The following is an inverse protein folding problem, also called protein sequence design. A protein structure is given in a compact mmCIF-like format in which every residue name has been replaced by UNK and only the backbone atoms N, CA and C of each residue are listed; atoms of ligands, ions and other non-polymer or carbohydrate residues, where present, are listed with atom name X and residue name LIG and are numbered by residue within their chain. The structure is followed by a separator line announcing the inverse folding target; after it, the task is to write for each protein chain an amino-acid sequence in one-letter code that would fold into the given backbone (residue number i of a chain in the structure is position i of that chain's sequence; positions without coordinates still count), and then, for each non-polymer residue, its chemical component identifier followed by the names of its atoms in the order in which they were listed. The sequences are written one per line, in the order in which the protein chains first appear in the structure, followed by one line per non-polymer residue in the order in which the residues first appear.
data_IF_183491683663
#
_entry.id   IF_183491683663
#
_cell.length_a   1.000
_cell.length_b   1.000
_cell.length_c   1.000
_cell.angle_alpha   90.00
_cell.angle_beta   90.00
_cell.angle_gamma   90.00
#
_symmetry.space_group_name_H-M   'P 1'
#
loop_
_entity.id
_entity.type
_entity.pdbx_description
1 polymer ?
#
# COMPACT_ATOMS: atom_id res chain seq x y z
N UNK A 1 5.78 0.55 3.26
CA UNK A 1 4.59 0.14 2.63
C UNK A 1 4.57 0.66 0.92
N UNK A 2 3.58 -0.57 1.13
CA UNK A 2 3.27 -1.16 -0.63
C UNK A 2 3.43 0.26 -2.10
N UNK A 3 3.28 0.71 -2.23
CA UNK A 3 3.81 2.25 -2.99
C UNK A 3 5.17 2.36 -3.67
N UNK A 4 5.88 2.92 -2.33
CA UNK A 4 7.44 2.53 -2.35
C UNK A 4 8.21 1.67 -3.00
N UNK A 5 7.61 0.22 -2.95
CA UNK A 5 8.64 -0.48 -3.02
C UNK A 5 8.37 -0.84 -5.06
N UNK A 6 6.85 -0.83 -6.04
CA UNK A 6 7.40 -0.67 -7.24
C UNK A 6 8.39 0.15 -7.85
N UNK A 7 8.23 1.58 -7.43
CA UNK A 7 8.88 2.85 -7.81
C UNK A 7 10.43 2.49 -7.92
N UNK A 8 10.76 1.88 -6.41
CA UNK A 8 12.11 1.33 -5.96
C UNK A 8 12.88 0.00 -7.25
N UNK A 9 11.91 -1.05 -7.24
CA UNK A 9 11.94 -1.77 -7.55
C UNK A 9 12.43 -1.69 -9.42
N UNK A 10 11.20 -0.77 -9.88
CA UNK A 10 11.48 -0.22 -11.23
C UNK A 10 13.06 0.60 -11.55
N UNK A 11 13.02 1.85 -10.33
CA UNK A 11 14.61 2.38 -10.02
C UNK A 11 15.95 1.12 -10.18
N UNK A 12 16.17 0.52 -9.56
CA UNK A 12 16.98 -0.95 -9.29
C UNK A 12 17.30 -1.59 -11.08
N UNK A 13 15.65 -1.47 -11.56
CA UNK A 13 15.89 -2.35 -13.09
C UNK A 13 16.70 -0.91 -13.83
N UNK A 14 15.81 0.19 -13.72
CA UNK A 14 16.26 1.64 -14.83
C UNK A 14 18.03 2.01 -14.31
N UNK A 15 18.34 1.38 -13.37
CA UNK A 15 19.50 1.63 -12.89
C UNK A 15 20.45 0.49 -13.21
N UNK A 16 20.55 -0.29 -14.30
CA UNK A 16 21.34 -1.13 -14.31
C UNK A 16 21.47 -2.52 -13.85
N UNK A 17 21.76 -3.79 -14.28
CA UNK A 17 22.56 -4.83 -13.66
C UNK A 17 21.27 -5.62 -13.19
N UNK A 18 19.75 -5.58 -12.70
CA UNK A 18 19.07 -5.60 -12.13
C UNK A 18 17.56 -6.53 -13.19
N UNK A 19 17.56 -7.02 -13.48
CA UNK A 19 16.77 -7.55 -14.88
C UNK A 19 15.24 -7.90 -14.07
N UNK A 20 15.74 -8.79 -12.49
CA UNK A 20 14.15 -9.08 -11.68
C UNK A 20 13.86 -9.30 -10.71
N UNK A 21 13.00 -8.00 -10.03
CA UNK A 21 13.03 -7.78 -8.70
C UNK A 21 11.81 -8.85 -8.13
N UNK A 22 11.48 -9.58 -7.28
CA UNK A 22 10.78 -10.00 -6.51
C UNK A 22 10.34 -9.10 -5.15
N UNK A 23 9.16 -8.94 -5.57
CA UNK A 23 8.86 -7.61 -4.30
C UNK A 23 7.63 -8.14 -3.56
N UNK A 24 7.97 -8.36 -2.14
CA UNK A 24 7.25 -9.00 -1.05
C UNK A 24 6.25 -8.20 0.18
N UNK A 25 5.12 -7.97 -0.34
CA UNK A 25 4.43 -7.44 1.41
C UNK A 25 3.67 -8.50 1.83
N UNK A 26 4.53 -8.49 2.91
CA UNK A 26 3.82 -9.45 4.22
C UNK A 26 3.86 -9.02 5.40
N UNK A 27 2.76 -9.07 6.47
CA UNK A 27 2.19 -8.68 7.69
C UNK A 27 1.48 -9.42 8.35
N UNK A 28 1.40 -9.69 9.90
CA UNK A 28 0.79 -10.71 10.73
C UNK A 28 0.49 -9.66 11.46
N UNK A 29 -0.26 -8.76 11.36
CA UNK A 29 -1.19 -7.63 12.25
C UNK A 29 -2.26 -8.38 13.05
N UNK A 30 -2.18 -9.43 13.03
CA UNK A 30 -2.99 -9.95 14.15
C UNK A 30 -3.02 -9.91 15.55
N UNK A 31 -1.38 -10.11 15.13
CA UNK A 31 -0.04 -10.25 16.85
C UNK A 31 -0.41 -8.94 17.76
N UNK A 32 -0.91 -7.44 16.70
CA UNK A 32 -0.87 -6.19 17.41
C UNK A 32 -2.03 -5.57 17.38
N UNK A 33 -2.83 -6.69 18.04
CA UNK A 33 -4.59 -6.06 17.63
C UNK A 33 -4.86 -6.58 19.25
N UNK A 34 -5.52 -4.75 19.78
CA UNK A 34 -5.99 -5.67 21.00
C UNK A 34 -7.72 -5.86 20.62
N UNK A 35 -7.71 -7.01 21.03
CA UNK A 35 -9.09 -7.87 20.90
C UNK A 35 -10.29 -7.42 21.70
N UNK A 36 -10.02 -6.64 22.61
CA UNK A 36 -11.20 -6.28 23.44
C UNK A 36 -11.63 -4.77 22.81
N UNK A 37 -10.33 -4.46 21.41
CA UNK A 37 -10.95 -2.78 20.96
C UNK A 37 -12.29 -3.60 19.85
N UNK A 38 -12.94 -3.26 19.72
CA UNK A 38 -13.72 -3.47 18.53
C UNK A 38 -13.55 -2.63 17.02
N UNK A 39 -12.91 -1.32 18.01
CA UNK A 39 -12.78 -0.42 16.61
C UNK A 39 -11.19 -1.08 15.71
N UNK A 40 -10.84 -2.04 16.09
CA UNK A 40 -9.41 -2.12 15.43
C UNK A 40 -9.48 -4.03 14.91
N UNK A 41 -10.24 -4.52 15.94
CA UNK A 41 -10.40 -6.03 16.06
C UNK A 41 -11.04 -6.84 15.00
N UNK A 42 -11.91 -5.68 14.35
CA UNK A 42 -12.24 -6.24 13.12
C UNK A 42 -11.87 -5.99 12.02
N UNK A 43 -10.43 -5.51 11.59
CA UNK A 43 -10.23 -4.85 10.96
C UNK A 43 -9.22 -5.45 10.44
N UNK A 44 -8.28 -6.30 11.07
CA UNK A 44 -6.77 -6.64 10.53
C UNK A 44 -6.81 -8.35 10.04
N UNK A 45 -6.11 -8.46 9.42
CA UNK A 45 -5.71 -9.75 9.15
C UNK A 45 -4.30 -9.81 8.37
N UNK A 46 -4.41 -11.52 8.68
CA UNK A 46 -2.51 -11.46 8.13
C UNK A 46 -2.65 -12.04 6.98
N UNK A 47 -1.62 -11.96 5.66
CA UNK A 47 -1.90 -12.54 4.50
C UNK A 47 0.12 -11.82 4.19
N UNK A 48 0.40 -12.66 3.03
CA UNK A 48 1.58 -12.48 2.16
C UNK A 48 1.30 -12.22 0.95
N UNK A 49 1.72 -11.52 0.19
CA UNK A 49 1.66 -11.39 -1.20
C UNK A 49 3.00 -11.31 -2.25
N UNK A 50 3.45 -11.22 -3.22
CA UNK A 50 4.44 -10.79 -4.13
C UNK A 50 3.97 -10.49 -5.83
N UNK A 51 4.91 -9.64 -6.09
CA UNK A 51 4.86 -9.40 -7.67
C UNK A 51 6.89 -9.19 -7.62
N UNK A 52 6.54 -10.10 -9.50
CA UNK A 52 7.96 -9.70 -9.86
C UNK A 52 7.71 -8.96 -11.19
N UNK A 53 8.98 -8.15 -10.85
CA UNK A 53 9.12 -6.71 -11.81
C UNK A 53 10.55 -7.10 -12.81
N UNK A 54 10.01 -6.93 -14.05
CA UNK A 54 11.04 -7.66 -14.91
C UNK A 54 11.37 -6.57 -15.65
N UNK A 55 12.65 -6.62 -16.24
CA UNK A 55 13.21 -5.08 -17.59
C UNK A 55 12.53 -5.84 -18.24
N UNK A 56 11.93 -4.74 -19.02
CA UNK A 56 11.73 -4.80 -19.94
C UNK A 56 11.96 -3.55 -21.39
N UNK A 57 11.82 -3.66 -22.82
CA UNK A 57 12.18 -2.94 -23.70
C UNK A 57 11.24 -0.99 -23.07
N UNK A 58 12.11 -0.27 -23.52
CA UNK A 58 11.43 0.79 -23.38
C UNK A 58 10.30 1.21 -23.77
N UNK A 59 9.62 0.56 -25.12
CA UNK A 59 8.21 0.69 -25.27
C UNK A 59 7.30 -0.03 -24.66
N UNK A 60 7.74 -1.11 -23.83
CA UNK A 60 7.21 -1.98 -22.93
C UNK A 60 7.11 -1.40 -21.41
N UNK A 61 7.69 -0.58 -21.10
CA UNK A 61 7.53 0.41 -19.94
C UNK A 61 6.30 0.33 -19.32
N UNK A 62 5.67 -0.47 -18.19
CA UNK A 62 4.40 -0.41 -17.42
C UNK A 62 4.27 0.34 -16.47
N UNK A 63 5.31 1.06 -15.95
CA UNK A 63 5.22 2.07 -14.99
C UNK A 63 5.24 3.66 -16.19
N UNK A 64 3.53 4.25 -16.35
CA UNK A 64 3.35 5.38 -16.79
C UNK A 64 3.46 6.32 -15.95
N UNK A 65 3.46 6.41 -14.51
CA UNK A 65 3.66 7.62 -13.39
C UNK A 65 3.44 7.19 -12.09
N UNK A 66 4.08 8.09 -11.85
CA UNK A 66 3.86 7.70 -9.97
C UNK A 66 3.69 9.19 -9.06
N UNK A 67 3.32 9.19 -7.56
CA UNK A 67 3.47 10.01 -7.30
C UNK A 67 3.77 9.43 -5.62
N UNK A 68 4.57 10.12 -4.38
CA UNK A 68 4.81 9.39 -3.47
C UNK A 68 4.79 10.55 -2.84
N UNK A 69 4.95 10.35 -1.38
CA UNK A 69 3.89 11.85 -0.45
C UNK A 69 3.93 11.26 0.87
N UNK A 70 4.38 11.90 2.07
CA UNK A 70 4.49 11.55 3.38
C UNK A 70 4.45 13.29 4.59
N UNK A 71 3.49 12.75 5.73
CA UNK A 71 3.54 13.65 6.47
C UNK A 71 3.63 12.67 7.93
N UNK A 72 5.40 13.65 8.24
CA UNK A 72 5.08 12.99 9.73
C UNK A 72 4.07 13.26 10.80
N UNK A 73 3.51 14.46 11.19
CA UNK A 73 2.09 14.98 11.92
C UNK A 73 1.22 14.04 12.04
N UNK A 74 0.81 13.06 11.12
CA UNK A 74 -0.06 11.93 11.56
C UNK A 74 0.12 10.55 12.08
N UNK A 75 1.68 10.46 12.76
CA UNK A 75 1.89 9.62 13.12
C UNK A 75 1.16 9.83 14.55
N UNK A 76 0.31 10.55 14.90
CA UNK A 76 -0.22 10.19 16.12
C UNK A 76 -1.49 9.56 15.86
N UNK A 77 -2.13 9.31 14.95
CA UNK A 77 -3.42 8.76 13.95
C UNK A 77 -3.28 7.24 14.04
N UNK A 78 -2.46 7.28 13.72
CA UNK A 78 -1.61 5.79 13.40
C UNK A 78 -0.42 4.93 14.27
N UNK A 79 -0.61 4.26 14.79
CA UNK A 79 1.06 3.80 15.29
C UNK A 79 0.84 2.89 16.20
N UNK A 80 2.11 1.80 16.47
CA UNK A 80 2.48 1.22 17.58
C UNK A 80 3.39 1.77 18.61
N UNK A 81 3.74 1.88 19.70
CA UNK A 81 4.57 2.72 20.36
C UNK A 81 5.39 1.12 20.94
N UNK A 82 6.56 1.27 21.04
CA UNK A 82 7.63 0.25 21.94
C UNK A 82 7.97 0.97 22.93
N UNK A 83 7.45 -0.39 24.19
CA UNK A 83 7.88 0.12 25.47
C UNK A 83 9.59 0.52 25.97
N UNK A 84 10.46 0.09 25.17
CA UNK A 84 11.84 0.57 24.99
C UNK A 84 12.42 0.72 23.90
N UNK A 85 11.97 1.51 22.89
CA UNK A 85 12.24 2.55 22.09
C UNK A 85 13.49 3.06 22.53
N UNK A 86 13.19 3.77 23.44
CA UNK A 86 14.07 5.02 23.97
C UNK A 86 15.86 4.40 24.40
N UNK A 87 15.66 3.02 24.57
CA UNK A 87 16.72 2.53 25.70
C UNK A 87 17.41 1.70 23.99
N UNK A 88 16.83 1.14 22.99
CA UNK A 88 17.53 0.61 22.11
C UNK A 88 18.39 1.50 20.87
N UNK A 89 17.29 3.11 20.79
CA UNK A 89 18.57 4.14 19.64
C UNK A 89 19.29 4.56 20.83
N UNK A 90 19.16 4.59 22.05
CA UNK A 90 20.56 5.47 22.95
C UNK A 90 21.80 5.03 22.90
N UNK A 91 21.71 3.66 22.86
CA UNK A 91 23.11 3.18 23.67
C UNK A 91 24.23 1.92 22.50
N UNK A 92 23.35 1.84 21.65
CA UNK A 92 24.07 0.75 20.42
C UNK A 92 23.91 0.95 18.90
N UNK A 93 24.19 2.54 18.96
CA UNK A 93 24.66 2.78 17.35
C UNK A 93 24.22 1.86 16.18
N UNK A 94 22.64 1.78 16.79
CA UNK A 94 21.51 1.21 16.18
C UNK A 94 22.32 -0.66 15.88
N UNK A 95 23.16 -1.24 16.43
CA UNK A 95 23.31 -2.89 16.41
C UNK A 95 22.30 -3.29 17.80
N UNK A 96 21.70 -4.27 17.41
CA UNK A 96 20.57 -5.17 17.95
C UNK A 96 21.76 -5.56 19.17
N UNK A 97 21.58 -5.19 20.58
CA UNK A 97 22.26 -5.78 21.19
C UNK A 97 22.04 -7.77 21.69
N UNK A 98 23.00 -8.57 21.43
CA UNK A 98 22.87 -9.73 21.68
C UNK A 98 23.19 -10.73 22.80
N UNK A 99 22.30 -11.29 23.03
CA UNK A 99 20.64 -12.16 22.52
C UNK A 99 20.14 -11.03 22.12
N UNK A 100 19.18 -10.89 20.60
CA UNK A 100 18.20 -10.23 20.69
C UNK A 100 16.98 -9.71 21.80
N UNK A 101 17.09 -8.83 22.42
CA UNK A 101 15.86 -8.37 23.70
C UNK A 101 14.75 -8.10 22.93
N UNK A 102 13.27 -9.33 23.00
CA UNK A 102 12.52 -9.18 22.36
C UNK A 102 11.85 -7.79 23.06
N UNK A 103 11.78 -6.46 22.07
CA UNK A 103 10.80 -5.19 22.12
C UNK A 103 9.40 -6.07 22.09
N UNK A 104 8.69 -5.31 23.56
CA UNK A 104 7.28 -5.50 23.13
C UNK A 104 6.88 -4.31 22.88
N UNK A 105 6.00 -4.50 21.71
CA UNK A 105 5.09 -3.23 20.96
C UNK A 105 4.02 -3.50 21.65
N UNK A 106 3.40 -2.44 21.42
CA UNK A 106 1.59 -2.40 22.32
C UNK A 106 0.71 -2.76 20.84
N UNK A 107 -0.54 -2.86 21.44
CA UNK A 107 -1.34 -2.64 20.56
C UNK A 107 -1.26 -2.01 19.60
N UNK A 108 -2.15 -2.10 18.05
CA UNK A 108 -2.47 -1.03 17.42
C UNK A 108 -3.11 0.37 17.72
N UNK A 109 -2.86 1.75 18.10
CA UNK A 109 -3.65 2.65 17.75
C UNK A 109 -4.11 3.47 17.04
N UNK A 110 -5.12 3.33 16.88
CA UNK A 110 -5.74 4.21 15.26
C UNK A 110 -7.05 4.90 15.76
N UNK A 111 -6.26 6.38 15.50
CA UNK A 111 -7.92 7.17 15.00
C UNK A 111 -8.30 7.09 13.94
N UNK A 112 -9.21 6.23 13.74
CA UNK A 112 -9.92 5.82 12.39
C UNK A 112 -10.24 7.34 11.94
N UNK A 113 -11.30 8.12 12.24
CA UNK A 113 -11.91 9.04 11.87
C UNK A 113 -10.84 10.24 11.22
N UNK A 114 -9.43 10.23 11.76
CA UNK A 114 -8.45 11.25 10.79
C UNK A 114 -7.98 10.39 10.06
N UNK A 115 -7.68 9.28 10.03
CA UNK A 115 -7.01 8.20 9.18
C UNK A 115 -8.08 8.30 7.89
N UNK A 116 -9.31 7.90 7.86
CA UNK A 116 -10.16 8.37 7.28
C UNK A 116 -10.45 9.86 6.14
N UNK A 117 -10.44 10.61 7.03
CA UNK A 117 -10.48 12.08 6.67
C UNK A 117 -8.88 12.20 5.60
N UNK A 118 -7.95 11.69 6.00
CA UNK A 118 -6.90 11.89 5.39
C UNK A 118 -6.60 11.35 4.08
N UNK A 119 -7.06 9.84 3.97
CA UNK A 119 -7.19 9.24 3.14
C UNK A 119 -8.18 9.44 1.81
N UNK A 120 -9.51 9.72 2.39
CA UNK A 120 -10.36 10.18 1.24
C UNK A 120 -9.77 11.40 0.03
N UNK A 121 -8.87 12.17 1.16
CA UNK A 121 -8.30 13.63 0.71
C UNK A 121 -7.20 13.48 -0.29
N UNK A 122 -6.33 13.07 0.30
CA UNK A 122 -4.45 12.72 -0.36
C UNK A 122 -4.52 11.57 -1.39
N UNK A 123 -5.77 10.31 -0.79
CA UNK A 123 -5.61 9.20 -2.13
C UNK A 123 -6.04 10.13 -3.33
N UNK A 124 -6.84 10.17 -3.17
CA UNK A 124 -7.30 10.70 -4.75
C UNK A 124 -6.57 11.73 -5.88
N UNK A 125 -6.40 12.49 -4.63
CA UNK A 125 -5.02 14.23 -5.35
C UNK A 125 -3.37 13.31 -5.58
N UNK A 126 -3.23 11.89 -4.81
CA UNK A 126 -1.57 11.47 -5.58
C UNK A 126 -1.99 10.57 -6.83
N UNK A 127 -3.50 10.08 -7.40
CA UNK A 127 -3.84 9.13 -8.26
C UNK A 127 -3.42 10.57 -9.42
N UNK A 128 -4.63 11.58 -9.15
CA UNK A 128 -4.40 12.68 -9.92
C UNK A 128 -3.58 12.89 -10.51
N UNK A 129 -2.27 13.28 -9.30
CA UNK A 129 -0.70 13.80 -10.08
C UNK A 129 -0.03 12.39 -10.74
N UNK A 130 0.11 11.34 -10.49
CA UNK A 130 0.32 10.29 -11.09
C UNK A 130 0.00 10.11 -12.37
N UNK A 131 -1.55 10.40 -12.72
CA UNK A 131 -2.10 10.52 -14.09
C UNK A 131 -1.61 11.45 -14.93
N UNK A 132 -1.44 12.37 -14.29
CA UNK A 132 -0.98 13.74 -14.90
C UNK A 132 0.34 14.04 -15.37
N UNK A 133 1.70 13.16 -14.81
CA UNK A 133 2.62 12.54 -14.78
C UNK A 133 2.89 11.68 -16.36
N UNK A 134 1.69 10.31 -16.07
CA UNK A 134 1.34 9.78 -17.14
C UNK A 134 0.76 10.19 -18.14
N UNK A 135 0.32 11.56 -18.62
CA UNK A 135 -0.53 12.37 -19.49
C UNK A 135 -1.72 11.48 -19.81
N UNK A 136 -2.39 10.64 -18.93
CA UNK A 136 -3.61 10.07 -18.84
C UNK A 136 -4.58 10.58 -18.32
N UNK A 137 -6.04 10.93 -19.03
CA UNK A 137 -7.17 11.00 -18.61
C UNK A 137 -7.79 10.23 -17.35
N UNK A 138 -8.54 10.70 -16.25
CA UNK A 138 -8.86 9.34 -15.21
C UNK A 138 -9.77 8.60 -15.84
N UNK A 139 -10.79 8.68 -17.27
CA UNK A 139 -11.65 7.56 -17.56
C UNK A 139 -10.44 6.74 -18.65
N UNK A 140 -9.43 6.99 -18.55
CA UNK A 140 -8.17 6.04 -19.01
C UNK A 140 -8.55 4.70 -17.97
N UNK A 141 -8.56 4.75 -16.80
CA UNK A 141 -8.54 3.54 -15.89
C UNK A 141 -9.86 2.41 -16.01
N UNK A 142 -8.59 1.50 -16.18
CA UNK A 142 -9.92 0.29 -16.47
C UNK A 142 -10.21 -0.56 -14.79
N UNK A 143 -8.84 -0.25 -14.22
CA UNK A 143 -9.01 -1.05 -12.38
C UNK A 143 -8.54 0.02 -11.65
N UNK A 144 -8.85 0.22 -10.98
CA UNK A 144 -8.92 1.07 -9.29
C UNK A 144 -8.32 -0.26 -8.09
N UNK A 145 -7.20 -0.16 -7.75
CA UNK A 145 -6.45 -0.93 -7.09
C UNK A 145 -6.21 0.16 -5.50
N UNK A 146 -6.68 -0.01 -4.62
CA UNK A 146 -6.34 0.63 -3.39
C UNK A 146 -5.70 -0.37 -2.34
N UNK A 147 -5.15 0.63 -1.25
CA UNK A 147 -4.91 -0.43 -0.18
C UNK A 147 -6.38 -0.50 0.27
N UNK A 148 -6.42 -1.77 0.84
CA UNK A 148 -7.33 -2.78 1.54
C UNK A 148 -7.81 -2.22 3.32
N UNK A 149 -7.80 -1.16 3.36
CA UNK A 149 -7.84 -0.62 4.91
C UNK A 149 -9.27 -0.47 5.03
N UNK A 150 -10.61 -0.08 4.35
CA UNK A 150 -11.29 -0.03 4.50
C UNK A 150 -12.69 0.45 3.30
N UNK A 151 -13.67 -0.80 3.02
CA UNK A 151 -14.40 -0.33 1.87
C UNK A 151 -15.05 1.30 2.00
N UNK A 152 -15.17 1.75 2.93
CA UNK A 152 -15.96 3.47 2.81
C UNK A 152 -14.52 4.19 2.48
N UNK A 153 -13.72 3.96 2.46
CA UNK A 153 -12.48 4.59 1.56
C UNK A 153 -12.52 4.44 0.36
N UNK A 154 -12.20 3.03 -0.08
CA UNK A 154 -12.38 2.91 -1.40
C UNK A 154 -13.82 3.53 -2.31
N UNK A 155 -14.87 3.43 -1.40
CA UNK A 155 -15.39 3.73 -2.30
C UNK A 155 -15.86 5.77 -2.51
N UNK A 156 -14.94 5.87 -1.05
CA UNK A 156 -15.10 7.22 -1.32
C UNK A 156 -14.26 7.97 -2.55
N UNK A 157 -12.93 7.17 -2.03
CA UNK A 157 -11.92 7.41 -3.18
C UNK A 157 -12.42 7.20 -5.06
N UNK A 158 -13.07 6.38 -5.12
CA UNK A 158 -13.68 5.91 -6.67
C UNK A 158 -14.78 6.88 -7.25
N UNK A 159 -15.33 7.50 -5.82
CA UNK A 159 -16.57 8.00 -6.22
C UNK A 159 -16.03 9.78 -6.27
N UNK A 160 -14.84 9.92 -5.81
CA UNK A 160 -14.23 11.37 -6.01
C UNK A 160 -13.31 11.07 -7.63
N UNK A 161 -12.73 10.24 -7.78
CA UNK A 161 -12.20 9.94 -9.34
C UNK A 161 -13.44 9.88 -10.10
N UNK A 162 -14.32 9.81 -9.52
CA UNK A 162 -15.59 9.41 -10.88
C UNK A 162 -15.53 7.96 -11.66
N UNK A 163 -14.65 6.84 -10.72
CA UNK A 163 -14.84 5.28 -11.14
C UNK A 163 -15.80 4.55 -10.69
N UNK A 164 -16.22 4.15 -11.88
CA UNK A 164 -17.61 3.20 -11.41
C UNK A 164 -17.35 1.49 -10.44
N UNK A 165 -18.10 1.71 -9.75
CA UNK A 165 -17.37 0.42 -8.60
C UNK A 165 -17.27 -0.86 -9.19
N UNK A 166 -17.87 -1.45 -10.65
CA UNK A 166 -17.48 -2.26 -10.52
C UNK A 166 -15.73 -2.35 -11.60
N UNK A 167 -15.52 -0.82 -11.77
CA UNK A 167 -13.94 -1.12 -11.96
C UNK A 167 -12.97 -1.06 -10.81
N UNK A 168 -13.82 -1.32 -9.39
CA UNK A 168 -13.20 -1.14 -8.50
C UNK A 168 -12.53 -2.68 -7.83
N UNK A 169 -11.07 -2.73 -7.89
CA UNK A 169 -10.85 -4.41 -7.32
C UNK A 169 -10.87 -4.22 -5.55
N UNK A 170 -11.56 -5.15 -4.97
CA UNK A 170 -11.94 -5.04 -3.80
C UNK A 170 -12.15 -6.99 -2.96
N UNK A 171 -11.25 -6.83 -2.14
CA UNK A 171 -11.29 -8.47 -1.33
C UNK A 171 -11.13 -8.47 0.21
N UNK A 172 -11.41 -7.48 0.51
CA UNK A 172 -11.59 -6.43 1.98
C UNK A 172 -12.55 -7.50 2.97
N UNK A 173 -13.61 -7.75 2.29
CA UNK A 173 -14.67 -9.10 2.72
C UNK A 173 -14.52 -10.19 3.31
N UNK A 174 -12.99 -10.66 2.31
CA UNK A 174 -12.70 -12.01 2.43
C UNK A 174 -11.13 -12.06 3.72
N UNK A 175 -10.66 -11.04 3.41
CA UNK A 175 -9.39 -10.99 4.55
C UNK A 175 -9.03 -9.72 5.46
N UNK A 176 -9.80 -9.01 5.19
CA UNK A 176 -9.91 -7.43 6.11
C UNK A 176 -8.56 -6.79 5.50
N UNK A 177 -7.94 -6.26 6.54
CA UNK A 177 -6.85 -5.18 5.81
C UNK A 177 -5.82 -5.89 6.55
N UNK A 178 -5.12 -6.36 5.62
CA UNK A 178 -3.48 -7.34 5.38
C UNK A 178 -2.05 -6.48 4.96
N UNK A 179 -2.44 -5.05 5.64
CA UNK A 179 -1.34 -4.12 5.19
C UNK A 179 -0.51 -4.31 4.22
N UNK A 180 0.32 -4.42 4.07
CA UNK A 180 1.61 -4.23 3.09
C UNK A 180 0.96 -5.52 2.17
N UNK A 181 0.59 -6.50 2.56
CA UNK A 181 0.00 -7.83 1.76
C UNK A 181 -0.98 -7.46 0.61
N UNK A 182 -2.02 -6.34 1.23
CA UNK A 182 -3.35 -6.36 0.40
C UNK A 182 -3.53 -5.76 -1.07
N UNK A 183 -2.42 -5.16 -1.72
CA UNK A 183 -2.36 -4.40 -2.84
C UNK A 183 -1.95 -5.90 -4.01
N UNK A 184 -0.96 -6.46 -3.64
CA UNK A 184 -0.34 -8.00 -4.33
C UNK A 184 -1.40 -8.82 -4.41
N UNK A 185 -2.14 -9.47 -2.78
CA UNK A 185 -3.16 -10.04 -2.96
C UNK A 185 -4.73 -9.83 -3.64
N UNK A 186 -4.97 -8.69 -3.61
CA UNK A 186 -6.10 -8.32 -4.65
C UNK A 186 -5.37 -8.11 -5.77
N UNK A 187 -4.25 -7.81 -6.37
CA UNK A 187 -4.01 -8.22 -7.97
C UNK A 187 -4.05 -9.13 -8.38
N UNK A 188 -3.20 -10.53 -7.46
CA UNK A 188 -3.17 -11.92 -7.61
C UNK A 188 -4.58 -12.26 -8.05
N UNK A 189 -5.79 -12.49 -7.14
CA UNK A 189 -6.56 -12.72 -7.26
C UNK A 189 -7.89 -12.09 -8.72
N UNK A 190 -7.31 -11.12 -8.89
CA UNK A 190 -7.75 -10.29 -9.80
C UNK A 190 -7.57 -10.54 -11.28
N UNK A 191 -5.98 -10.79 -11.12
CA UNK A 191 -5.22 -11.71 -12.41
C UNK A 191 -5.76 -12.80 -12.39
N UNK A 192 -5.59 -13.76 -11.60
CA UNK A 192 -5.70 -15.28 -11.73
C UNK A 192 -7.45 -15.37 -12.19
N UNK A 193 -8.51 -14.27 -11.62
CA UNK A 193 -10.14 -14.85 -11.64
C UNK A 193 -9.92 -13.81 -13.19
N UNK A 194 -9.09 -13.24 -13.95
CA UNK A 194 -9.59 -13.50 -15.41
C UNK A 194 -9.94 -11.50 -15.76
N UNK A 195 -10.02 -11.13 -14.16
CA UNK A 195 -10.87 -9.35 -14.65
C UNK A 195 -9.77 -8.70 -15.27
N UNK A 196 -8.04 -8.60 -14.84
CA UNK A 196 -7.37 -7.80 -15.05
C UNK A 196 -6.76 -8.76 -16.24
N UNK A 197 -6.09 -7.95 -17.32
CA UNK A 197 -5.71 -8.43 -18.58
C UNK A 197 -4.68 -7.71 -19.35
N UNK A 198 -3.81 -8.12 -19.87
CA UNK A 198 -2.63 -7.74 -20.42
C UNK A 198 -3.28 -6.49 -21.36
N UNK A 199 -2.60 -5.12 -20.92
CA UNK A 199 -3.01 -3.75 -22.00
C UNK A 199 -4.10 -3.15 -20.67
N UNK A 200 -4.56 -3.89 -19.97
CA UNK A 200 -5.49 -2.66 -18.72
C UNK A 200 -4.59 -1.66 -18.06
N UNK A 201 -5.30 -0.47 -17.83
CA UNK A 201 -4.46 0.42 -16.64
C UNK A 201 -4.86 0.39 -15.40
N UNK A 202 -4.30 0.27 -14.77
CA UNK A 202 -4.13 0.05 -12.94
C UNK A 202 -4.18 1.36 -12.45
N UNK A 203 -4.58 1.73 -11.74
CA UNK A 203 -4.32 3.37 -10.91
C UNK A 203 -4.35 2.46 -9.39
N UNK A 204 -2.68 2.20 -8.73
CA UNK A 204 -3.01 1.63 -7.57
C UNK A 204 -2.33 2.26 -6.90
N UNK A 205 -2.96 2.45 -5.38
CA UNK A 205 -2.20 3.52 -4.40
C UNK A 205 -2.74 2.96 -2.77
N UNK A 206 -1.41 2.92 -2.64
CA UNK A 206 -1.53 2.55 -1.17
C UNK A 206 -0.87 3.99 0.02
N UNK A 207 -1.99 4.00 1.15
CA UNK A 207 -1.51 4.72 2.28
C UNK A 207 -1.82 4.48 3.78
N UNK A 208 -0.85 4.43 4.62
CA UNK A 208 -1.49 4.09 5.71
C UNK A 208 -0.07 4.66 7.01
N UNK A 209 0.18 4.08 8.05
CA UNK A 209 0.97 4.22 8.94
C UNK A 209 2.51 5.48 8.61
N UNK A 210 2.88 6.32 9.38
CA UNK A 210 3.53 7.36 8.74
C UNK A 210 3.47 9.09 9.23
N UNK A 211 2.39 9.46 8.82
CA UNK A 211 1.49 9.20 7.64
C UNK A 211 1.98 9.20 6.24
N UNK A 212 2.16 7.73 4.89
CA UNK A 212 2.88 7.91 3.96
C UNK A 212 1.43 8.04 2.67
N UNK A 213 1.64 8.26 1.64
CA UNK A 213 0.96 7.23 0.67
C UNK A 213 1.63 7.82 -0.70
N UNK A 214 0.98 6.80 -1.47
CA UNK A 214 1.64 6.81 -2.77
C UNK A 214 1.02 6.02 -3.77
N UNK A 215 0.88 6.72 -5.29
CA UNK A 215 0.32 6.12 -5.85
C UNK A 215 1.06 5.76 -7.38
N UNK A 216 0.99 4.96 -8.30
CA UNK A 216 1.27 4.30 -9.66
C UNK A 216 0.24 4.09 -10.65
N UNK A 217 0.25 4.79 -11.67
CA UNK A 217 -0.38 3.89 -12.98
C UNK A 217 0.52 3.05 -13.40
N UNK A 218 -0.01 1.95 -13.80
CA UNK A 218 0.45 0.95 -14.36
C UNK A 218 -0.15 0.41 -15.83
N UNK A 219 0.50 -0.01 -16.46
CA UNK A 219 -0.12 -0.94 -17.60
C UNK A 219 0.44 -2.37 -17.36
N UNK A 220 -0.92 -3.05 -17.52
CA UNK A 220 -0.64 -4.54 -16.82
C UNK A 220 0.02 -5.30 -18.37
N UNK A 221 0.82 -6.26 -18.19
CA UNK A 221 1.41 -7.06 -18.73
C UNK A 221 2.38 -6.82 -20.20
#
# INVERSE_FOLDING_TARGET
WVHCWLITATRFIKGGGIKNVLVVGADALSQYVDWTDRGTCILFGDAAGAVLVQSCNADEDGLLGFCVQSDGHGQKHLHCSSSNADSILSKTNGVPGFPPKKTNFSCIEMNGKEVFRFAVRCVPQSIEKALEEAGLPASSIDWLLLHQANQRIIDAAANRLSIPSEKVISNLANYGNTSAASIPLALDEAVRGGKVKTGDIIAASGFGAGLTWGSAIVKWG
#
